data_IF_849234929634
#
_entry.id   IF_849234929634
#
_cell.length_a   1.000
_cell.length_b   1.000
_cell.length_c   1.000
_cell.angle_alpha   90.00
_cell.angle_beta   90.00
_cell.angle_gamma   90.00
#
_symmetry.space_group_name_H-M   'P 1'
#
loop_
_entity.id
_entity.type
_entity.pdbx_description
1 polymer ?
#
# COMPACT_ATOMS: atom_id res chain seq x y z
N UNK A 1 0.98 15.86 -3.72
CA UNK A 1 0.83 16.99 -3.14
C UNK A 1 2.00 17.25 -1.91
N UNK A 2 2.37 18.59 -1.80
CA UNK A 2 3.49 18.82 -0.77
C UNK A 2 3.15 19.67 0.45
N UNK A 3 2.87 19.58 1.65
CA UNK A 3 2.93 19.90 2.53
C UNK A 3 3.58 20.61 3.24
N UNK A 4 3.70 21.42 3.78
CA UNK A 4 4.98 22.50 5.19
C UNK A 4 5.39 21.35 5.74
N UNK A 5 6.91 21.73 6.16
CA UNK A 5 7.38 20.91 6.65
C UNK A 5 7.00 21.28 8.10
N UNK A 6 7.25 20.51 9.38
CA UNK A 6 6.22 20.84 10.59
C UNK A 6 4.97 20.48 10.40
N UNK A 7 4.26 20.37 9.07
CA UNK A 7 2.75 19.44 9.24
C UNK A 7 2.68 18.42 10.23
N UNK A 8 0.87 18.53 10.88
CA UNK A 8 0.98 17.62 11.73
C UNK A 8 0.13 15.97 11.58
N UNK A 9 0.52 15.06 12.15
CA UNK A 9 -0.25 14.20 11.89
C UNK A 9 -1.39 14.31 11.02
N UNK A 10 -2.79 15.22 11.57
CA UNK A 10 -4.45 15.41 12.01
C UNK A 10 -4.33 16.36 10.74
N UNK A 11 -3.17 17.50 10.28
CA UNK A 11 -2.91 17.59 8.81
C UNK A 11 -3.09 17.32 8.32
N UNK A 12 -2.25 16.15 8.22
CA UNK A 12 -1.59 15.23 6.94
C UNK A 12 -3.02 14.10 6.81
N UNK A 13 -3.66 13.70 7.73
CA UNK A 13 -4.71 12.93 7.53
C UNK A 13 -5.91 14.17 7.23
N UNK A 14 -6.45 14.85 7.57
CA UNK A 14 -7.16 15.88 6.87
C UNK A 14 -6.98 16.18 5.94
N UNK A 15 -5.73 16.46 5.08
CA UNK A 15 -5.37 16.24 3.21
C UNK A 15 -5.71 14.89 2.94
N UNK A 16 -5.11 13.66 3.75
CA UNK A 16 -5.68 12.55 2.58
C UNK A 16 -7.44 12.44 2.85
N UNK A 17 -8.08 12.90 3.73
CA UNK A 17 -9.40 12.58 3.67
C UNK A 17 -10.06 13.25 2.28
N UNK A 18 -9.84 15.11 2.33
CA UNK A 18 -9.84 15.69 1.13
C UNK A 18 -9.86 14.70 -0.25
N UNK A 19 -8.35 14.08 -0.64
CA UNK A 19 -8.13 13.28 -1.57
C UNK A 19 -8.68 12.20 -1.85
N UNK A 20 -9.23 11.16 -0.93
CA UNK A 20 -10.08 10.17 -0.75
C UNK A 20 -11.92 10.54 -1.53
N UNK A 21 -12.26 11.67 -1.24
CA UNK A 21 -13.25 12.02 -1.18
C UNK A 21 -13.39 12.74 -3.37
N UNK A 22 -11.71 12.66 -3.47
CA UNK A 22 -11.80 13.09 -5.14
C UNK A 22 -12.37 12.49 -6.19
N UNK A 23 -13.13 12.31 -6.67
CA UNK A 23 -13.64 10.94 -7.71
C UNK A 23 -12.50 11.24 -8.83
N UNK A 24 -11.61 12.34 -9.36
CA UNK A 24 -10.50 12.20 -10.22
C UNK A 24 -8.84 11.48 -9.42
N UNK A 25 -8.95 11.41 -8.36
CA UNK A 25 -7.74 10.66 -7.63
C UNK A 25 -8.06 9.15 -7.24
N UNK A 26 -7.34 8.71 -8.24
CA UNK A 26 -7.64 6.95 -8.30
C UNK A 26 -6.73 6.53 -7.27
N UNK A 27 -5.67 6.89 -6.97
CA UNK A 27 -4.96 6.28 -5.51
C UNK A 27 -3.33 7.12 -5.21
N UNK A 28 -3.47 7.30 -4.05
CA UNK A 28 -2.15 7.36 -2.96
C UNK A 28 -1.42 7.18 -2.58
N UNK A 29 -0.29 7.49 -2.75
CA UNK A 29 1.27 7.28 -2.53
C UNK A 29 1.55 8.20 -1.61
N UNK A 30 2.36 8.01 -0.45
CA UNK A 30 2.41 8.82 0.62
C UNK A 30 4.41 8.79 0.88
N UNK A 31 4.92 9.72 0.73
CA UNK A 31 6.10 9.85 1.06
C UNK A 31 5.89 10.21 2.41
N UNK A 32 6.30 9.97 3.30
CA UNK A 32 6.31 10.55 4.59
C UNK A 32 7.51 10.27 5.60
N UNK A 33 8.04 11.42 6.23
CA UNK A 33 9.30 11.61 7.54
C UNK A 33 8.97 9.99 8.84
N UNK A 34 9.70 10.25 9.22
CA UNK A 34 9.08 9.17 10.32
C UNK A 34 8.42 9.54 11.09
N UNK A 35 8.81 10.92 11.70
CA UNK A 35 7.50 11.72 13.21
C UNK A 35 6.09 12.12 12.64
N UNK A 36 5.57 11.68 11.09
CA UNK A 36 4.42 11.41 11.00
C UNK A 36 3.93 10.05 10.43
N UNK A 37 5.01 9.00 10.00
CA UNK A 37 4.46 7.58 9.41
C UNK A 37 3.75 6.95 11.02
N UNK A 38 2.52 6.88 11.00
CA UNK A 38 1.95 6.36 11.75
C UNK A 38 0.53 5.84 10.93
N UNK A 39 0.61 4.12 11.76
CA UNK A 39 -0.61 3.50 11.43
C UNK A 39 -1.90 4.49 11.38
N UNK A 40 -2.33 5.51 12.11
CA UNK A 40 -3.67 6.90 12.09
C UNK A 40 -3.55 7.30 10.33
N UNK A 41 -1.87 7.66 10.04
CA UNK A 41 -1.96 7.91 8.93
C UNK A 41 -2.35 7.28 7.76
N UNK A 42 -1.41 5.99 7.85
CA UNK A 42 -1.59 5.00 6.85
C UNK A 42 -2.86 4.41 6.74
N UNK A 43 -4.07 4.14 7.78
CA UNK A 43 -5.30 3.80 7.51
C UNK A 43 -6.36 4.79 7.24
N UNK A 44 -5.81 6.41 7.88
CA UNK A 44 -6.46 7.41 6.94
C UNK A 44 -6.53 7.57 4.98
N UNK A 45 -5.97 6.36 4.44
CA UNK A 45 -6.03 6.12 2.82
C UNK A 45 -6.92 5.31 2.75
N UNK A 46 -8.19 5.11 2.03
CA UNK A 46 -9.16 4.42 1.76
C UNK A 46 -8.80 3.28 0.96
N UNK A 47 -9.20 1.93 1.55
CA UNK A 47 -8.14 0.66 0.71
C UNK A 47 -7.90 0.95 -0.71
N UNK A 48 -9.32 0.94 -1.09
CA UNK A 48 -9.07 1.33 -2.99
C UNK A 48 -8.47 2.09 -3.59
N UNK A 49 -7.80 3.13 -2.68
CA UNK A 49 -6.83 4.26 -3.20
C UNK A 49 -5.33 3.77 -2.61
N UNK A 50 -5.38 2.84 -2.18
CA UNK A 50 -3.64 2.91 -1.15
C UNK A 50 -2.87 1.90 -1.81
N UNK A 51 -2.27 2.46 -2.89
CA UNK A 51 -1.13 2.05 -3.87
C UNK A 51 0.09 1.48 -3.40
N UNK A 52 0.54 2.06 -1.81
CA UNK A 52 1.59 1.55 -1.49
C UNK A 52 0.75 0.39 -0.68
N UNK A 53 -0.38 -0.44 -0.32
CA UNK A 53 -0.66 -1.40 -0.04
C UNK A 53 -0.16 -1.71 1.92
N UNK A 54 -0.45 -0.10 2.25
CA UNK A 54 0.16 0.08 3.79
C UNK A 54 -0.23 -0.37 4.69
N UNK A 55 -2.20 0.07 4.37
CA UNK A 55 -2.90 0.29 5.22
C UNK A 55 -3.20 -1.21 5.88
N UNK A 56 -4.40 -1.40 7.35
CA UNK A 56 -4.18 -2.21 7.91
C UNK A 56 -5.61 -3.43 7.15
N UNK A 57 -6.25 -3.18 6.21
CA UNK A 57 -6.97 -3.98 5.56
C UNK A 57 -5.60 -3.71 4.45
N UNK A 58 -5.28 -3.60 3.66
CA UNK A 58 -4.67 -4.30 2.47
C UNK A 58 -3.60 -5.38 3.01
N UNK A 59 -2.55 -5.34 3.72
CA UNK A 59 -1.44 -5.76 4.70
C UNK A 59 -2.58 -7.16 5.14
N UNK A 60 -3.77 -7.14 5.79
CA UNK A 60 -4.48 -7.90 6.19
C UNK A 60 -4.70 -8.69 5.41
N UNK A 61 -5.02 -8.79 4.10
CA UNK A 61 -6.07 -9.38 2.96
C UNK A 61 -3.81 -9.88 2.30
N UNK A 62 -3.07 -9.62 2.31
CA UNK A 62 -2.35 -9.99 2.10
C UNK A 62 -1.35 -11.25 2.79
N UNK A 63 -1.73 -10.98 4.09
CA UNK A 63 -1.26 -11.97 5.20
C UNK A 63 -2.01 -13.11 5.04
N UNK A 64 -3.87 -12.89 4.80
CA UNK A 64 -4.79 -13.89 5.02
C UNK A 64 -4.26 -14.85 3.69
N UNK A 65 -3.31 -14.49 2.77
CA UNK A 65 -3.27 -14.64 0.94
C UNK A 65 -4.51 -14.32 0.18
N UNK A 66 -5.61 -13.72 0.59
CA UNK A 66 -7.07 -12.91 -0.22
C UNK A 66 -6.15 -11.72 -1.03
N UNK A 67 -5.62 -11.98 -1.99
CA UNK A 67 -4.64 -11.14 -2.94
C UNK A 67 -5.50 -10.40 -3.79
N UNK A 68 -6.53 -11.27 -4.45
CA UNK A 68 -7.53 -10.99 -5.48
C UNK A 68 -8.60 -9.45 -4.79
N UNK A 69 -8.55 -9.05 -3.75
CA UNK A 69 -9.85 -8.06 -3.32
C UNK A 69 -8.82 -6.87 -2.80
N UNK A 70 -7.43 -6.83 -2.82
CA UNK A 70 -6.89 -6.19 -1.99
C UNK A 70 -5.32 -4.81 -2.84
N UNK A 71 -5.09 -4.30 -2.34
CA UNK A 71 -4.03 -3.51 -3.11
C UNK A 71 -2.68 -4.30 -2.44
N UNK A 72 -1.84 -4.73 -3.14
CA UNK A 72 -0.33 -5.19 -2.58
C UNK A 72 0.74 -4.61 -2.74
N UNK A 73 1.96 -4.49 -1.96
CA UNK A 73 2.36 -3.54 -2.19
C UNK A 73 3.60 -3.22 -3.26
N UNK A 74 3.93 -2.58 -3.91
CA UNK A 74 5.01 -2.80 -5.50
C UNK A 74 6.45 -2.81 -5.04
N UNK A 75 6.68 -2.85 -3.72
CA UNK A 75 8.26 -3.11 -3.08
C UNK A 75 7.88 -4.31 -2.68
N UNK A 76 7.13 -5.37 -2.08
CA UNK A 76 7.01 -6.83 -1.87
C UNK A 76 6.97 -7.42 -3.12
N UNK A 77 5.75 -6.69 -4.00
CA UNK A 77 6.18 -7.73 -5.55
C UNK A 77 6.73 -7.58 -6.23
N UNK A 78 8.09 -6.53 -6.28
CA UNK A 78 9.28 -6.54 -7.09
C UNK A 78 10.52 -7.11 -6.03
N UNK A 79 10.15 -7.61 -4.75
CA UNK A 79 11.26 -8.30 -4.25
C UNK A 79 10.59 -9.97 -4.98
N UNK A 80 9.30 -10.26 -4.83
CA UNK A 80 9.06 -11.59 -4.84
C UNK A 80 9.15 -11.27 -6.44
N UNK A 81 9.13 -10.78 -7.54
CA UNK A 81 9.44 -10.59 -8.64
C UNK A 81 11.31 -11.72 -9.20
N UNK A 82 11.97 -10.51 -8.28
CA UNK A 82 13.35 -11.00 -7.98
C UNK A 82 13.89 -12.09 -7.55
N UNK A 83 12.98 -12.47 -7.17
CA UNK A 83 13.20 -14.11 -6.10
C UNK A 83 13.06 -15.28 -6.84
N UNK A 84 11.57 -15.13 -7.57
CA UNK A 84 11.17 -15.46 -8.81
C UNK A 84 12.42 -16.24 -10.12
N UNK A 85 12.60 -14.92 -9.87
CA UNK A 85 13.76 -14.70 -11.48
C UNK A 85 15.42 -15.37 -11.04
N UNK A 86 15.40 -15.36 -9.57
CA UNK A 86 16.65 -16.07 -9.77
C UNK A 86 16.73 -17.84 -9.32
N UNK A 87 15.16 -18.05 -9.64
CA UNK A 87 15.36 -19.59 -9.07
C UNK A 87 15.05 -20.44 -7.97
N UNK A 88 15.01 -19.48 -7.20
CA UNK A 88 14.46 -19.30 -5.30
C UNK A 88 12.93 -20.03 -4.94
N UNK A 89 12.60 -21.23 -5.41
CA UNK A 89 11.09 -21.21 -4.96
C UNK A 89 11.05 -21.29 -3.24
N UNK A 90 10.50 -20.57 -2.75
CA UNK A 90 9.92 -20.11 -1.55
C UNK A 90 9.11 -21.45 -1.02
N UNK A 91 8.51 -22.09 -1.43
CA UNK A 91 7.96 -23.36 -1.52
C UNK A 91 7.08 -24.01 -3.07
N UNK A 92 7.29 -25.53 -3.16
CA UNK A 92 6.71 -26.25 -4.17
C UNK A 92 5.19 -25.85 -4.75
N UNK A 93 4.61 -25.24 -3.43
CA UNK A 93 2.89 -24.97 -3.94
C UNK A 93 2.63 -23.96 -3.49
N UNK A 94 3.36 -22.33 -3.72
CA UNK A 94 3.39 -20.93 -3.29
C UNK A 94 3.52 -20.37 -4.71
N UNK A 95 2.38 -20.32 -5.36
CA UNK A 95 2.38 -19.96 -6.62
C UNK A 95 2.15 -18.61 -6.93
N UNK A 96 3.41 -17.62 -6.59
CA UNK A 96 3.38 -16.03 -6.87
C UNK A 96 2.44 -15.13 -7.65
N UNK A 97 2.26 -16.02 -9.23
CA UNK A 97 1.29 -15.87 -9.48
C UNK A 97 0.04 -15.62 -9.83
N UNK A 98 -0.61 -16.02 -8.69
CA UNK A 98 -1.47 -15.18 -7.60
C UNK A 98 -1.50 -13.70 -7.16
N UNK A 99 -0.56 -13.54 -6.75
CA UNK A 99 -0.34 -11.88 -6.42
C UNK A 99 -0.44 -10.53 -7.68
N UNK A 100 0.32 -10.85 -8.29
CA UNK A 100 0.86 -10.26 -9.34
C UNK A 100 -0.29 -9.92 -10.50
N UNK A 101 -1.31 -9.91 -10.40
CA UNK A 101 -2.55 -9.92 -11.30
C UNK A 101 -3.33 -8.46 -11.15
N UNK A 102 -3.10 -7.16 -10.23
CA UNK A 102 -3.78 -6.33 -10.51
C UNK A 102 -2.96 -4.51 -11.10
N UNK A 103 -2.57 -4.40 -11.94
CA UNK A 103 -2.54 -2.79 -12.32
C UNK A 103 -3.54 -2.57 -13.38
#
# INVERSE_FOLDING_TARGET
ISLPEGSTTDEVVDEILKLNEDPNVQGLALDLPEGVFSSKVLNAVKPEKDVDGLSDVNLGCLIHGDVFGCLVSPTACAVMEVLENLGETMCDNCNISEIFFTW
#
